data_IF_617492620161
#
_entry.id   IF_617492620161
#
_cell.length_a   1.000
_cell.length_b   1.000
_cell.length_c   1.000
_cell.angle_alpha   90.00
_cell.angle_beta   90.00
_cell.angle_gamma   90.00
#
_symmetry.space_group_name_H-M   'P 1'
#
loop_
_entity.id
_entity.type
_entity.pdbx_description
1 polymer ?
#
# COMPACT_ATOMS: atom_id res chain seq x y z
N UNK A 1 50.26 -80.58 30.62
CA UNK A 1 49.82 -79.82 29.42
C UNK A 1 48.60 -79.58 29.80
N UNK A 2 48.96 -77.94 29.60
CA UNK A 2 47.49 -77.31 29.63
C UNK A 2 46.87 -76.97 28.32
N UNK A 3 46.12 -76.94 28.30
CA UNK A 3 45.53 -76.84 26.91
C UNK A 3 44.42 -75.66 27.19
N UNK A 4 45.46 -74.43 26.43
CA UNK A 4 45.09 -72.94 26.18
C UNK A 4 43.92 -72.58 25.45
N UNK A 5 43.14 -72.21 26.04
CA UNK A 5 41.90 -72.31 25.62
C UNK A 5 41.85 -70.35 24.54
N UNK A 6 41.99 -70.83 23.53
CA UNK A 6 42.11 -69.43 22.67
C UNK A 6 40.28 -68.98 23.08
N UNK A 7 40.30 -67.95 23.42
CA UNK A 7 39.20 -67.23 23.53
C UNK A 7 38.96 -66.67 22.15
N UNK A 8 38.41 -66.43 21.17
CA UNK A 8 38.27 -66.34 20.03
C UNK A 8 37.38 -64.55 21.02
N UNK A 9 37.81 -63.74 20.18
CA UNK A 9 37.10 -62.70 20.48
C UNK A 9 35.76 -62.33 19.51
N UNK A 10 34.63 -62.43 20.71
CA UNK A 10 33.84 -62.36 19.95
C UNK A 10 33.37 -60.82 19.03
N UNK A 11 34.58 -60.62 18.29
CA UNK A 11 33.89 -59.65 17.23
C UNK A 11 32.90 -59.18 16.92
N UNK A 12 31.85 -59.11 17.12
CA UNK A 12 30.51 -58.69 16.16
C UNK A 12 30.00 -57.21 16.82
N UNK A 13 31.15 -56.13 16.37
CA UNK A 13 31.10 -54.96 15.89
C UNK A 13 30.68 -54.60 14.84
N UNK A 14 30.70 -55.39 14.28
CA UNK A 14 30.31 -55.39 12.43
C UNK A 14 28.78 -55.05 12.31
N UNK A 15 28.03 -55.40 13.43
CA UNK A 15 26.24 -55.28 13.43
C UNK A 15 26.19 -53.54 13.66
N UNK A 16 27.09 -53.15 14.49
CA UNK A 16 26.22 -51.84 14.38
C UNK A 16 27.03 -50.49 13.74
N UNK A 17 27.89 -51.02 12.74
CA UNK A 17 27.81 -50.56 11.05
C UNK A 17 26.67 -50.82 10.50
N UNK A 18 26.19 -51.83 10.70
CA UNK A 18 24.61 -52.27 9.68
C UNK A 18 23.61 -51.29 10.22
N UNK A 19 23.51 -51.23 11.87
CA UNK A 19 22.87 -50.16 12.78
C UNK A 19 23.30 -48.22 11.93
N UNK A 20 24.20 -48.18 11.99
CA UNK A 20 24.41 -47.24 10.77
C UNK A 20 23.78 -46.53 9.86
N UNK A 21 23.98 -47.80 8.71
CA UNK A 21 23.14 -47.98 7.66
C UNK A 21 21.66 -47.40 7.92
N UNK A 22 21.00 -48.13 8.80
CA UNK A 22 19.91 -47.36 9.01
C UNK A 22 19.63 -45.77 9.30
N UNK A 23 20.84 -45.00 9.77
CA UNK A 23 20.43 -43.82 9.58
C UNK A 23 20.12 -42.87 8.17
N UNK A 24 20.81 -43.85 7.37
CA UNK A 24 20.72 -43.20 6.01
C UNK A 24 19.45 -43.69 5.64
N UNK A 25 18.51 -44.62 6.26
CA UNK A 25 16.91 -44.41 5.79
C UNK A 25 16.19 -43.13 6.88
N UNK A 26 16.82 -42.41 6.98
CA UNK A 26 15.80 -41.45 8.27
C UNK A 26 14.98 -40.84 6.84
N UNK A 27 14.12 -41.03 7.00
CA UNK A 27 13.04 -40.66 5.97
C UNK A 27 13.79 -38.97 5.49
N UNK A 28 13.67 -38.94 4.32
CA UNK A 28 13.94 -37.53 4.02
C UNK A 28 12.68 -36.84 4.06
N UNK A 29 13.09 -35.37 5.26
CA UNK A 29 11.75 -34.62 5.58
C UNK A 29 11.43 -34.06 3.95
N UNK A 30 9.85 -35.23 4.13
CA UNK A 30 9.02 -34.93 2.97
C UNK A 30 8.65 -33.27 2.81
N UNK A 31 9.66 -32.41 1.82
CA UNK A 31 10.08 -31.03 1.97
C UNK A 31 8.52 -31.22 1.11
N UNK A 32 7.77 -30.41 1.96
CA UNK A 32 6.73 -29.88 2.01
C UNK A 32 6.15 -29.07 0.98
N UNK A 33 5.97 -28.78 -0.82
CA UNK A 33 5.66 -27.82 -1.16
C UNK A 33 4.68 -27.49 -0.97
N UNK A 34 4.84 -25.80 -1.47
CA UNK A 34 3.85 -25.03 -1.10
C UNK A 34 2.92 -24.84 -1.80
N UNK A 35 1.63 -24.33 -0.88
CA UNK A 35 0.51 -24.06 -2.29
C UNK A 35 0.99 -22.85 -2.99
N UNK A 36 -0.24 -22.94 -3.74
CA UNK A 36 -0.33 -21.76 -4.82
C UNK A 36 -0.29 -20.41 -4.07
N UNK A 37 -0.94 -20.27 -3.11
CA UNK A 37 -1.51 -19.27 -1.88
C UNK A 37 -0.34 -19.16 -0.99
N UNK A 38 0.78 -20.23 -0.70
CA UNK A 38 1.51 -20.01 -0.07
C UNK A 38 2.60 -19.14 -0.70
N UNK A 39 3.08 -19.61 -2.13
CA UNK A 39 3.55 -19.10 -2.97
C UNK A 39 3.75 -17.64 -3.22
N UNK A 40 2.67 -17.28 -3.33
CA UNK A 40 2.19 -16.28 -3.76
C UNK A 40 1.90 -15.27 -2.83
N UNK A 41 1.53 -15.61 -1.72
CA UNK A 41 2.21 -14.62 -0.02
C UNK A 41 3.56 -14.09 0.20
N UNK A 42 4.46 -15.11 0.18
CA UNK A 42 5.53 -15.39 -0.42
C UNK A 42 6.58 -14.13 -1.00
N UNK A 43 5.89 -14.83 -2.34
CA UNK A 43 6.10 -13.34 -3.44
C UNK A 43 5.57 -12.14 -2.97
N UNK A 44 4.61 -11.82 -2.79
CA UNK A 44 3.95 -10.10 -2.02
C UNK A 44 5.16 -9.85 -1.12
N UNK A 45 5.35 -10.81 -0.36
CA UNK A 45 6.12 -10.09 0.88
C UNK A 45 7.26 -9.95 0.48
N UNK A 46 7.97 -10.80 -0.28
CA UNK A 46 9.52 -10.11 -0.63
C UNK A 46 10.73 -11.17 0.04
N UNK A 47 11.47 -10.94 -0.42
CA UNK A 47 13.25 -10.64 0.94
C UNK A 47 13.65 -12.02 1.05
N UNK A 48 13.77 -12.61 2.30
CA UNK A 48 14.46 -14.07 2.77
C UNK A 48 13.25 -15.24 2.16
N UNK A 49 11.73 -15.04 2.51
CA UNK A 49 10.59 -15.80 2.72
C UNK A 49 10.82 -16.47 1.50
N UNK A 50 11.16 -15.64 0.10
CA UNK A 50 10.47 -16.14 -0.83
C UNK A 50 12.10 -16.74 -1.72
N UNK A 51 13.27 -15.84 -1.29
CA UNK A 51 14.43 -16.46 -1.12
C UNK A 51 14.53 -18.57 -0.71
N UNK A 52 14.43 -18.51 0.72
CA UNK A 52 13.98 -19.69 1.12
C UNK A 52 12.99 -20.93 0.26
N UNK A 53 12.19 -20.03 0.31
CA UNK A 53 10.37 -21.20 -0.55
C UNK A 53 11.48 -21.35 -1.52
N UNK A 54 11.90 -20.52 -2.54
CA UNK A 54 12.58 -21.13 -3.97
C UNK A 54 13.87 -22.07 -4.02
N UNK A 55 14.46 -22.22 -2.36
CA UNK A 55 15.32 -22.86 -2.70
C UNK A 55 14.98 -24.11 -1.80
N UNK A 56 13.83 -24.42 -1.52
CA UNK A 56 13.31 -25.41 -1.25
C UNK A 56 12.45 -25.93 -2.54
N UNK A 57 12.11 -25.19 -3.05
CA UNK A 57 11.19 -25.89 -4.04
C UNK A 57 12.43 -26.41 -5.48
N UNK A 58 13.55 -26.03 -5.51
CA UNK A 58 14.91 -26.26 -6.24
C UNK A 58 15.51 -27.42 -5.83
N UNK A 59 15.38 -27.76 -4.24
CA UNK A 59 16.17 -28.56 -3.55
C UNK A 59 14.93 -29.87 -3.61
N UNK A 60 13.21 -29.93 -3.80
CA UNK A 60 13.04 -30.67 -3.92
C UNK A 60 12.85 -31.50 -5.42
N UNK A 61 13.33 -30.19 -6.52
CA UNK A 61 13.80 -30.70 -7.88
C UNK A 61 14.78 -31.53 -7.88
N UNK A 62 15.98 -31.30 -7.43
CA UNK A 62 16.86 -32.23 -6.92
C UNK A 62 16.88 -33.74 -6.84
N UNK A 63 15.82 -33.79 -5.17
CA UNK A 63 15.70 -35.41 -4.79
C UNK A 63 14.89 -35.66 -5.45
N UNK A 64 13.77 -34.93 -6.70
CA UNK A 64 12.66 -35.91 -7.16
C UNK A 64 13.82 -36.35 -8.84
N UNK A 65 14.99 -37.61 -8.10
CA UNK A 65 15.83 -37.94 -9.05
C UNK A 65 15.20 -38.81 -10.36
N UNK A 66 15.32 -39.15 -11.69
CA UNK A 66 14.88 -39.49 -12.76
C UNK A 66 15.12 -40.74 -12.30
N UNK A 67 14.66 -41.92 -12.35
CA UNK A 67 14.22 -43.45 -12.43
C UNK A 67 13.16 -44.54 -11.97
N UNK A 68 12.59 -43.76 -10.82
CA UNK A 68 11.31 -44.56 -10.34
C UNK A 68 9.85 -44.19 -10.42
N UNK A 69 9.81 -44.69 -11.94
CA UNK A 69 8.20 -44.65 -12.29
C UNK A 69 7.39 -45.34 -11.11
N UNK A 70 6.22 -44.64 -10.63
CA UNK A 70 5.38 -43.67 -11.43
C UNK A 70 5.07 -42.22 -10.51
N UNK A 71 6.19 -41.75 -11.07
CA UNK A 71 6.01 -40.01 -10.49
C UNK A 71 5.06 -39.36 -11.44
N UNK A 72 4.24 -38.54 -11.81
CA UNK A 72 4.20 -36.99 -12.04
C UNK A 72 4.87 -36.35 -11.85
N UNK A 73 5.84 -36.21 -13.12
CA UNK A 73 6.84 -35.34 -12.88
C UNK A 73 6.36 -33.81 -13.82
N UNK A 74 7.19 -32.48 -13.98
CA UNK A 74 6.93 -32.02 -15.17
C UNK A 74 6.70 -31.59 -16.40
N UNK A 75 7.11 -33.07 -16.79
CA UNK A 75 7.21 -33.43 -18.27
C UNK A 75 5.81 -34.04 -18.43
N UNK A 76 5.26 -34.42 -17.46
CA UNK A 76 3.70 -35.24 -17.37
C UNK A 76 2.71 -34.31 -17.24
N UNK A 77 3.36 -33.36 -16.69
CA UNK A 77 2.08 -31.58 -15.97
C UNK A 77 2.28 -30.62 -15.94
N UNK A 78 2.88 -30.11 -16.87
CA UNK A 78 3.66 -28.87 -17.10
C UNK A 78 2.48 -27.47 -16.83
N UNK A 79 1.42 -28.29 -16.30
CA UNK A 79 0.57 -27.06 -16.61
C UNK A 79 -0.06 -26.80 -14.77
N UNK A 80 0.61 -27.88 -13.87
CA UNK A 80 0.23 -27.92 -12.26
C UNK A 80 1.94 -26.55 -11.65
N UNK A 81 2.66 -26.59 -12.15
CA UNK A 81 3.84 -25.71 -12.06
C UNK A 81 4.14 -24.30 -12.26
N UNK A 82 2.88 -23.22 -11.85
CA UNK A 82 3.26 -22.01 -12.00
C UNK A 82 4.43 -21.46 -12.26
N UNK A 83 4.95 -21.37 -13.90
CA UNK A 83 6.43 -20.41 -14.15
C UNK A 83 6.19 -19.33 -13.35
N UNK A 84 7.32 -18.89 -12.74
CA UNK A 84 7.53 -18.01 -11.51
C UNK A 84 7.43 -16.54 -12.17
N UNK A 85 6.49 -15.41 -11.77
CA UNK A 85 6.44 -14.11 -12.71
C UNK A 85 7.21 -13.62 -11.48
N UNK A 86 8.31 -13.55 -11.64
CA UNK A 86 9.11 -12.36 -10.78
C UNK A 86 9.21 -10.55 -11.27
N UNK A 87 8.18 -10.14 -11.08
CA UNK A 87 7.60 -8.56 -11.38
C UNK A 87 7.79 -8.07 -10.29
N UNK A 88 8.10 -6.83 -10.13
CA UNK A 88 7.84 -6.12 -8.57
C UNK A 88 6.54 -5.23 -9.00
N UNK A 89 5.41 -6.21 -8.92
CA UNK A 89 4.29 -5.39 -8.56
C UNK A 89 4.13 -4.04 -8.08
N UNK A 90 4.74 -4.13 -6.91
CA UNK A 90 4.59 -2.68 -6.01
C UNK A 90 5.12 -1.46 -6.80
N UNK A 91 5.75 -1.30 -7.76
CA UNK A 91 6.74 -0.31 -7.77
C UNK A 91 5.84 0.47 -8.71
N UNK A 92 4.55 0.38 -9.25
CA UNK A 92 3.81 0.49 -10.01
C UNK A 92 2.55 1.57 -9.34
N UNK A 93 2.13 0.82 -8.17
CA UNK A 93 1.00 1.50 -6.85
C UNK A 93 1.31 2.68 -7.07
N UNK A 94 2.52 3.33 -6.24
CA UNK A 94 2.90 4.65 -5.67
C UNK A 94 2.64 5.67 -6.72
N UNK A 95 3.01 5.88 -7.88
CA UNK A 95 2.94 6.59 -8.75
C UNK A 95 1.48 7.04 -8.79
N UNK A 96 0.77 6.27 -9.18
CA UNK A 96 -0.75 6.14 -9.52
C UNK A 96 -1.77 6.27 -8.26
N UNK A 97 -1.43 6.54 -6.99
CA UNK A 97 -2.02 6.57 -5.97
C UNK A 97 -1.93 7.83 -5.24
N UNK A 98 -1.12 9.44 -5.65
CA UNK A 98 -1.19 10.61 -5.35
C UNK A 98 -1.41 10.69 -3.90
N UNK A 99 -2.60 10.83 -3.86
CA UNK A 99 -3.80 11.18 -2.55
C UNK A 99 -3.11 10.48 -1.04
N UNK A 100 -3.51 8.81 -1.68
CA UNK A 100 -2.77 7.74 -0.47
C UNK A 100 -1.69 8.09 -0.30
N UNK A 101 -0.89 8.14 -1.01
CA UNK A 101 0.49 8.20 -0.57
C UNK A 101 1.14 9.43 0.02
N UNK A 102 0.31 10.73 -0.05
CA UNK A 102 0.73 11.99 0.78
C UNK A 102 0.07 11.54 2.29
N UNK A 103 -1.41 10.86 2.12
CA UNK A 103 -1.86 10.99 3.39
C UNK A 103 -1.39 9.51 4.59
N UNK A 104 -0.84 9.01 3.55
CA UNK A 104 0.00 7.15 3.78
C UNK A 104 -1.58 6.64 4.73
N UNK A 105 -0.89 5.11 4.47
CA UNK A 105 -2.47 4.47 4.74
C UNK A 105 -2.36 3.70 6.41
N UNK A 106 -3.17 3.14 6.94
CA UNK A 106 -3.23 2.77 8.31
C UNK A 106 -3.83 1.48 8.08
N UNK A 107 -3.13 0.32 8.93
CA UNK A 107 -3.51 -1.21 8.79
C UNK A 107 -5.10 -1.06 9.31
N UNK A 108 -5.54 -2.03 8.34
CA UNK A 108 -6.80 -2.46 8.87
C UNK A 108 -7.26 -3.15 9.68
N UNK A 109 -7.96 -3.24 10.71
CA UNK A 109 -8.53 -4.38 11.38
C UNK A 109 -8.97 -5.85 10.79
N UNK A 110 -8.12 -7.29 11.18
CA UNK A 110 -8.86 -7.83 10.43
C UNK A 110 -10.19 -8.78 10.77
N UNK A 111 -10.02 -8.37 11.77
CA UNK A 111 -12.09 -9.04 12.27
C UNK A 111 -12.97 -7.76 11.72
N UNK A 112 -14.46 -8.54 11.46
CA UNK A 112 -15.63 -7.67 11.56
C UNK A 112 -15.02 -7.42 9.94
N UNK A 113 -16.46 -6.69 9.64
CA UNK A 113 -17.21 -6.23 8.55
C UNK A 113 -17.03 -4.69 8.93
N UNK A 114 -16.78 -3.80 10.26
CA UNK A 114 -16.85 -2.79 10.66
C UNK A 114 -15.74 -3.12 11.25
N UNK A 115 -15.43 -1.24 11.99
CA UNK A 115 -14.85 -1.18 13.12
C UNK A 115 -15.35 0.27 13.16
N UNK A 116 -14.74 0.55 14.86
CA UNK A 116 -15.39 1.20 15.55
C UNK A 116 -14.02 2.51 16.02
N UNK A 117 -14.01 3.68 15.67
CA UNK A 117 -13.07 4.72 15.49
C UNK A 117 -13.66 5.63 16.63
N UNK A 118 -13.18 5.95 17.44
CA UNK A 118 -13.95 6.48 18.73
C UNK A 118 -13.13 7.76 18.36
N UNK A 119 -13.98 8.71 18.75
CA UNK A 119 -13.79 10.52 18.46
C UNK A 119 -14.57 11.59 19.45
N UNK A 120 -13.60 12.33 19.83
CA UNK A 120 -14.32 13.14 21.21
C UNK A 120 -14.84 14.22 20.75
N UNK A 121 -15.82 14.32 21.09
CA UNK A 121 -17.00 15.68 21.02
C UNK A 121 -16.91 16.58 21.34
N UNK A 122 -17.00 16.26 22.84
CA UNK A 122 -17.28 17.70 23.18
C UNK A 122 -15.93 17.26 24.30
N UNK A 123 -14.97 18.77 24.26
CA UNK A 123 -13.61 18.43 25.08
C UNK A 123 -13.49 19.28 26.21
N UNK A 124 -13.49 19.06 27.50
CA UNK A 124 -12.64 19.56 28.61
C UNK A 124 -12.37 21.23 28.28
N UNK A 125 -12.77 22.00 29.31
CA UNK A 125 -12.52 23.31 29.14
C UNK A 125 -12.04 24.00 30.19
N UNK A 126 -10.81 24.62 30.69
CA UNK A 126 -10.51 25.09 31.64
C UNK A 126 -10.74 26.28 31.78
N UNK A 127 -10.91 27.00 32.74
CA UNK A 127 -11.31 28.49 33.17
C UNK A 127 -10.33 28.77 34.19
N UNK A 128 -10.10 30.06 34.25
CA UNK A 128 -9.39 30.64 35.17
C UNK A 128 -9.89 30.97 36.61
N UNK A 129 -9.46 30.37 37.55
CA UNK A 129 -10.59 30.96 39.01
C UNK A 129 -10.54 32.00 39.43
N UNK A 130 -11.57 32.74 39.28
CA UNK A 130 -11.58 34.07 39.78
C UNK A 130 -11.19 35.10 40.54
N UNK A 131 -11.16 34.20 41.86
CA UNK A 131 -10.85 34.54 43.35
C UNK A 131 -10.47 33.63 44.18
N UNK A 132 -9.58 33.41 45.30
CA UNK A 132 -9.12 32.36 46.31
C UNK A 132 -10.04 31.71 46.36
N UNK A 133 -10.14 30.22 46.55
CA UNK A 133 -11.42 29.30 46.92
C UNK A 133 -12.71 29.69 46.28
N UNK A 134 -12.44 30.23 44.75
CA UNK A 134 -13.68 29.81 43.98
C UNK A 134 -13.79 28.46 42.99
N UNK A 135 -15.10 28.50 43.20
CA UNK A 135 -15.11 26.70 42.94
C UNK A 135 -14.67 26.94 40.93
N UNK A 136 -13.87 26.03 40.95
CA UNK A 136 -13.59 25.99 38.96
C UNK A 136 -15.08 25.43 38.28
N UNK A 137 -14.72 25.45 37.21
CA UNK A 137 -16.06 25.62 35.97
C UNK A 137 -15.69 23.70 35.72
N UNK A 138 -16.95 22.96 36.11
CA UNK A 138 -17.21 21.71 35.86
C UNK A 138 -16.98 21.57 34.18
N UNK A 139 -16.19 20.58 33.68
CA UNK A 139 -16.48 19.94 32.25
C UNK A 139 -16.71 18.57 32.28
N UNK A 140 -17.41 18.64 31.11
CA UNK A 140 -17.70 17.31 30.46
C UNK A 140 -16.62 16.58 29.62
N UNK A 141 -16.34 15.30 29.28
CA UNK A 141 -15.75 14.85 28.13
C UNK A 141 -16.40 13.75 27.58
N UNK A 142 -16.98 14.20 26.13
CA UNK A 142 -18.26 13.52 25.69
C UNK A 142 -17.34 12.68 24.19
N UNK A 143 -17.05 11.52 24.41
CA UNK A 143 -17.01 10.53 23.16
C UNK A 143 -17.72 9.66 22.78
N UNK A 144 -17.96 9.91 21.36
CA UNK A 144 -18.77 9.09 20.41
C UNK A 144 -17.80 8.42 19.53
N UNK A 145 -18.65 6.99 19.09
CA UNK A 145 -18.02 5.94 18.28
C UNK A 145 -18.69 6.26 16.70
N UNK A 146 -18.03 6.18 15.56
CA UNK A 146 -18.10 5.99 14.51
C UNK A 146 -17.86 4.49 13.80
N UNK A 147 -19.01 4.29 13.24
CA UNK A 147 -18.86 2.77 12.98
C UNK A 147 -18.51 2.63 11.54
N UNK A 148 -16.99 2.52 10.43
CA UNK A 148 -16.22 2.47 9.44
C UNK A 148 -16.53 1.22 9.01
N UNK A 149 -17.22 0.81 7.91
CA UNK A 149 -17.54 -0.32 6.69
C UNK A 149 -16.18 -0.24 6.00
N UNK A 150 -15.94 -1.21 5.98
CA UNK A 150 -15.02 -2.23 5.04
C UNK A 150 -15.79 -2.43 3.55
N UNK A 151 -14.67 -2.00 2.70
CA UNK A 151 -15.25 -1.92 1.27
C UNK A 151 -14.31 -3.04 0.50
N UNK A 152 -14.82 -3.77 -0.29
CA UNK A 152 -14.23 -4.27 -1.13
C UNK A 152 -13.76 -4.23 -2.78
N UNK A 153 -12.51 -3.42 -2.75
CA UNK A 153 -11.73 -3.45 -4.31
C UNK A 153 -11.10 -5.03 -4.64
N UNK A 154 -11.42 -4.48 -6.08
CA UNK A 154 -10.46 -5.84 -6.89
C UNK A 154 -11.08 -6.14 -8.08
N UNK A 155 -10.13 -6.31 -9.19
CA UNK A 155 -10.13 -6.66 -10.84
C UNK A 155 -10.06 -8.26 -10.54
N UNK A 156 -10.57 -8.83 -12.16
CA UNK A 156 -9.58 -9.90 -12.65
C UNK A 156 -10.33 -10.30 -13.98
N UNK A 157 -9.27 -11.10 -14.30
CA UNK A 157 -9.37 -11.31 -15.92
C UNK A 157 -9.07 -12.22 -16.15
N UNK A 158 -9.74 -13.14 -17.17
CA UNK A 158 -9.89 -14.85 -17.30
C UNK A 158 -9.23 -14.87 -18.65
N UNK A 159 -7.82 -15.76 -18.19
CA UNK A 159 -6.76 -15.76 -19.61
C UNK A 159 -7.49 -17.48 -19.86
N UNK A 160 -6.68 -17.49 -21.18
CA UNK A 160 -7.24 -18.87 -21.96
C UNK A 160 -6.05 -19.79 -21.51
N UNK A 161 -5.96 -21.30 -21.64
CA UNK A 161 -4.86 -21.77 -21.05
C UNK A 161 -3.82 -21.90 -22.48
N UNK A 162 -4.46 -21.88 -23.17
CA UNK A 162 -3.59 -21.89 -24.50
C UNK A 162 -2.87 -20.61 -24.85
N UNK A 163 -3.58 -19.20 -24.58
CA UNK A 163 -2.70 -18.14 -24.58
C UNK A 163 -1.74 -18.38 -23.45
N UNK A 164 -1.80 -18.66 -22.27
CA UNK A 164 -0.86 -19.16 -21.20
C UNK A 164 0.59 -20.21 -21.92
N UNK A 165 0.48 -20.84 -22.62
CA UNK A 165 1.40 -21.83 -22.88
C UNK A 165 2.13 -21.27 -24.47
N UNK A 166 1.50 -20.60 -24.95
CA UNK A 166 1.99 -19.97 -26.55
C UNK A 166 2.06 -18.32 -26.24
N UNK A 167 2.27 -18.00 -24.88
CA UNK A 167 2.61 -16.70 -24.94
C UNK A 167 3.70 -16.46 -23.96
N UNK A 168 4.86 -15.78 -23.87
CA UNK A 168 6.12 -15.39 -23.37
C UNK A 168 5.41 -15.23 -21.56
N UNK A 169 6.30 -15.86 -20.78
CA UNK A 169 6.46 -15.47 -19.28
C UNK A 169 5.85 -13.74 -19.26
N UNK A 170 6.34 -13.11 -19.72
CA UNK A 170 6.06 -11.53 -19.50
C UNK A 170 4.98 -11.02 -19.90
N UNK A 171 3.91 -11.56 -20.57
CA UNK A 171 2.62 -11.26 -20.58
C UNK A 171 1.63 -11.47 -19.30
N UNK A 172 1.62 -12.17 -18.68
CA UNK A 172 1.37 -12.79 -17.22
C UNK A 172 1.74 -11.27 -16.64
N UNK A 173 2.95 -11.18 -16.45
CA UNK A 173 3.39 -10.02 -15.77
C UNK A 173 2.70 -8.80 -15.88
N UNK A 174 2.91 -8.26 -17.13
CA UNK A 174 2.11 -7.00 -17.59
C UNK A 174 0.46 -6.94 -17.23
N UNK A 175 -0.19 -8.05 -17.23
CA UNK A 175 -1.46 -8.55 -16.78
C UNK A 175 -1.51 -8.19 -15.47
N UNK A 176 -0.63 -8.79 -14.20
CA UNK A 176 -0.86 -8.67 -12.80
C UNK A 176 -0.71 -6.86 -12.65
N UNK A 177 0.53 -6.33 -13.55
CA UNK A 177 0.47 -5.07 -13.53
C UNK A 177 -0.79 -4.14 -13.49
N UNK A 178 -1.22 -4.33 -14.58
CA UNK A 178 -2.25 -3.96 -14.96
C UNK A 178 -3.53 -3.66 -13.94
N UNK A 179 -4.01 -5.37 -13.31
CA UNK A 179 -4.59 -5.37 -12.26
C UNK A 179 -4.35 -4.57 -11.13
N UNK A 180 -3.06 -4.63 -10.68
CA UNK A 180 -2.55 -3.59 -9.49
C UNK A 180 -2.66 -2.23 -9.73
N UNK A 181 -2.58 -1.79 -10.81
CA UNK A 181 -2.79 -0.41 -11.46
C UNK A 181 -4.03 -0.21 -11.45
N UNK A 182 -5.13 -0.93 -11.75
CA UNK A 182 -6.06 -0.30 -11.46
C UNK A 182 -6.98 -0.59 -10.04
N UNK A 183 -6.60 -1.66 -9.14
CA UNK A 183 -6.97 -1.53 -7.73
C UNK A 183 -6.56 0.08 -7.05
N UNK A 184 -4.85 0.18 -7.52
CA UNK A 184 -4.51 1.28 -6.83
C UNK A 184 -5.29 2.37 -7.25
N UNK A 185 -5.58 2.88 -8.41
CA UNK A 185 -6.59 3.85 -9.05
C UNK A 185 -7.54 3.81 -8.35
N UNK A 186 -8.69 2.56 -8.28
CA UNK A 186 -10.04 2.70 -7.64
C UNK A 186 -9.99 2.72 -6.40
N UNK A 187 -9.04 2.87 -5.52
CA UNK A 187 -8.54 2.82 -4.08
C UNK A 187 -8.20 4.71 -3.62
N UNK A 188 -7.75 5.16 -5.03
CA UNK A 188 -7.37 6.66 -4.40
C UNK A 188 -8.31 7.24 -4.81
N UNK A 189 -9.26 6.85 -6.02
CA UNK A 189 -10.51 8.25 -6.15
C UNK A 189 -11.37 7.15 -5.21
N UNK A 190 -11.86 6.61 -4.56
CA UNK A 190 -12.27 6.33 -3.43
C UNK A 190 -11.87 7.15 -1.98
N UNK A 191 -10.83 7.17 -2.15
CA UNK A 191 -10.45 7.88 -1.07
C UNK A 191 -10.09 9.63 -1.31
N UNK A 192 -9.94 9.86 -2.33
CA UNK A 192 -9.97 11.24 -2.25
C UNK A 192 -12.06 11.97 -2.26
N UNK A 193 -13.03 11.00 -3.20
CA UNK A 193 -13.76 11.52 -3.22
C UNK A 193 -14.47 11.60 -2.04
N UNK A 194 -13.95 10.58 -1.18
CA UNK A 194 -14.78 10.38 0.18
C UNK A 194 -14.47 11.75 1.37
N UNK A 195 -13.17 11.85 0.86
CA UNK A 195 -12.29 12.66 1.74
C UNK A 195 -13.11 14.69 1.24
N UNK A 196 -12.96 14.60 0.11
CA UNK A 196 -13.66 15.54 -0.57
C UNK A 196 -15.60 15.90 -0.31
N UNK A 197 -16.12 14.99 -0.21
CA UNK A 197 -17.44 14.70 0.35
C UNK A 197 -17.59 15.21 1.43
N UNK A 198 -16.64 14.93 2.16
CA UNK A 198 -16.79 15.26 3.86
C UNK A 198 -16.54 16.42 4.27
N UNK A 199 -15.78 17.32 3.32
CA UNK A 199 -15.32 18.90 3.79
C UNK A 199 -16.55 19.62 3.49
N UNK A 200 -16.79 20.45 4.89
CA UNK A 200 -17.84 21.66 4.88
C UNK A 200 -17.49 22.93 4.51
N UNK A 201 -15.70 22.93 4.98
CA UNK A 201 -15.26 24.46 4.76
C UNK A 201 -15.54 24.66 3.17
N UNK A 202 -15.28 26.13 2.99
CA UNK A 202 -15.13 26.56 1.14
C UNK A 202 -14.26 27.65 1.68
N UNK A 203 -13.69 28.26 0.58
CA UNK A 203 -12.59 28.94 0.33
C UNK A 203 -13.00 29.87 -1.17
N UNK A 204 -13.41 30.37 -1.36
CA UNK A 204 -13.83 31.07 -2.65
C UNK A 204 -12.15 31.45 -3.48
N UNK A 205 -12.02 30.88 -4.66
CA UNK A 205 -10.84 31.05 -5.82
C UNK A 205 -11.90 32.10 -6.66
N UNK A 206 -11.57 33.92 -6.83
CA UNK A 206 -12.46 34.53 -7.44
C UNK A 206 -12.18 34.27 -9.06
N UNK A 207 -10.69 34.29 -9.54
CA UNK A 207 -10.49 33.95 -10.69
C UNK A 207 -9.44 33.00 -10.38
N UNK A 208 -9.77 31.70 -11.06
CA UNK A 208 -8.29 30.84 -11.03
C UNK A 208 -7.24 31.09 -12.07
N UNK A 209 -7.24 32.29 -13.25
CA UNK A 209 -6.00 32.43 -13.67
C UNK A 209 -5.18 33.64 -12.93
N UNK A 210 -5.79 34.22 -11.95
CA UNK A 210 -5.27 35.32 -11.27
C UNK A 210 -4.39 34.63 -10.16
N UNK A 211 -3.60 34.97 -9.61
CA UNK A 211 -2.20 34.08 -8.38
C UNK A 211 -2.70 34.81 -7.05
N UNK A 212 -3.14 36.29 -7.37
CA UNK A 212 -3.51 36.75 -6.02
C UNK A 212 -4.45 36.54 -5.22
N UNK A 213 -5.28 35.87 -6.06
CA UNK A 213 -6.95 35.18 -5.54
C UNK A 213 -6.20 33.88 -5.21
N UNK A 214 -5.73 32.93 -5.80
CA UNK A 214 -4.99 32.22 -4.82
C UNK A 214 -4.43 32.09 -3.91
N UNK A 215 -3.57 32.91 -3.85
CA UNK A 215 -2.71 33.86 -2.43
C UNK A 215 -4.05 33.77 -1.41
N UNK A 216 -4.69 34.49 -1.88
CA UNK A 216 -5.79 35.13 -1.15
C UNK A 216 -6.44 34.17 -0.33
N UNK A 217 -7.24 33.31 -1.37
CA UNK A 217 -7.80 31.81 -1.13
C UNK A 217 -7.23 30.63 -0.34
N UNK A 218 -5.88 30.61 -0.07
CA UNK A 218 -5.20 29.73 0.28
C UNK A 218 -4.82 30.55 1.84
N UNK A 219 -4.49 31.39 2.08
CA UNK A 219 -4.34 32.26 3.13
C UNK A 219 -6.12 32.10 4.37
N UNK A 220 -6.97 32.85 3.49
CA UNK A 220 -8.54 32.73 4.39
C UNK A 220 -8.65 31.03 4.26
N UNK A 221 -8.67 30.34 3.81
CA UNK A 221 -8.71 28.81 4.11
C UNK A 221 -7.99 28.19 5.39
N UNK A 222 -6.61 28.48 5.36
CA UNK A 222 -5.63 28.62 6.54
C UNK A 222 -6.32 29.24 7.43
N UNK A 223 -6.92 30.26 7.72
CA UNK A 223 -7.35 31.40 8.96
C UNK A 223 -8.54 29.96 9.04
N UNK A 224 -9.61 29.57 8.68
CA UNK A 224 -10.40 29.20 8.56
C UNK A 224 -10.35 28.01 9.21
N UNK A 225 -9.28 27.01 9.00
CA UNK A 225 -8.32 25.73 9.77
C UNK A 225 -7.93 26.37 10.95
N UNK A 226 -6.93 27.25 11.12
CA UNK A 226 -6.31 27.64 12.16
C UNK A 226 -7.40 28.42 13.64
N UNK A 227 -8.77 28.22 12.85
CA UNK A 227 -9.06 28.95 14.13
C UNK A 227 -10.27 27.95 14.64
N UNK A 228 -10.27 27.19 14.22
CA UNK A 228 -11.11 25.95 14.61
C UNK A 228 -10.13 24.40 15.02
N UNK A 229 -8.87 24.67 14.77
CA UNK A 229 -8.22 23.43 14.98
C UNK A 229 -7.12 24.19 15.59
N UNK A 230 -6.34 25.06 15.70
CA UNK A 230 -4.42 25.64 16.06
C UNK A 230 -3.57 25.33 15.09
N UNK A 231 -4.34 24.41 14.43
CA UNK A 231 -3.41 23.65 13.30
C UNK A 231 -3.31 24.02 12.09
N UNK A 232 -1.91 24.44 11.52
CA UNK A 232 -2.35 24.86 10.03
C UNK A 232 -2.00 24.13 8.99
N UNK A 233 -2.71 24.15 7.72
CA UNK A 233 -2.44 22.69 6.50
C UNK A 233 -1.37 22.60 5.71
N UNK A 234 -1.09 21.15 5.91
CA UNK A 234 0.03 20.70 5.48
C UNK A 234 0.22 20.23 4.10
N UNK A 235 -1.23 20.01 2.95
CA UNK A 235 -0.95 19.61 1.93
C UNK A 235 -2.23 20.48 1.37
N UNK A 236 -1.91 20.69 0.03
CA UNK A 236 -2.57 20.96 -1.05
C UNK A 236 -2.91 19.44 -2.11
N UNK A 237 -4.79 19.60 -2.35
CA UNK A 237 -4.84 18.27 -3.21
C UNK A 237 -5.53 19.00 -4.60
N UNK A 238 -4.83 19.25 -5.65
CA UNK A 238 -5.49 20.26 -7.33
C UNK A 238 -5.64 18.96 -7.79
N UNK A 239 -6.62 19.55 -9.14
CA UNK A 239 -6.71 19.12 -9.76
C UNK A 239 -5.61 19.19 -11.48
N UNK A 240 -5.37 18.63 -12.24
CA UNK A 240 -4.35 18.88 -13.33
C UNK A 240 -4.62 20.67 -14.02
N UNK A 241 -5.97 20.55 -14.21
CA UNK A 241 -6.48 21.78 -14.71
C UNK A 241 -6.12 23.57 -13.39
N UNK A 242 -6.23 23.08 -12.15
CA UNK A 242 -6.11 24.07 -10.98
C UNK A 242 -4.50 24.51 -11.00
N UNK A 243 -3.80 22.89 -10.68
CA UNK A 243 -1.72 22.81 -10.76
C UNK A 243 -2.19 23.64 -12.17
N UNK A 244 -2.40 23.55 -13.66
CA UNK A 244 -2.00 24.45 -14.82
C UNK A 244 -1.70 26.23 -14.17
N UNK A 245 -3.10 26.13 -13.90
CA UNK A 245 -3.37 27.47 -13.11
C UNK A 245 -2.56 28.66 -12.39
N UNK A 246 -2.74 27.89 -11.36
CA UNK A 246 -1.66 27.83 -10.05
C UNK A 246 -0.13 28.38 -10.52
N UNK A 247 0.31 27.23 -11.50
CA UNK A 247 1.64 27.41 -11.97
C UNK A 247 1.96 28.52 -12.80
N UNK A 248 0.92 28.96 -13.61
CA UNK A 248 0.80 29.62 -14.80
C UNK A 248 0.87 31.16 -14.26
N UNK A 249 0.16 31.39 -13.27
CA UNK A 249 -0.39 32.59 -12.43
C UNK A 249 0.97 33.69 -12.25
N UNK A 250 0.99 34.89 -12.84
CA UNK A 250 1.70 36.28 -12.16
C UNK A 250 1.14 37.14 -11.80
N UNK A 251 2.00 37.91 -11.33
CA UNK A 251 1.52 39.12 -10.74
C UNK A 251 1.62 39.98 -11.89
N UNK A 252 1.26 41.20 -11.86
CA UNK A 252 1.29 42.64 -12.59
C UNK A 252 2.65 43.16 -13.39
N UNK A 253 3.49 42.15 -13.22
CA UNK A 253 4.84 42.39 -13.34
C UNK A 253 5.53 41.26 -14.11
N UNK A 254 4.75 40.13 -14.23
CA UNK A 254 4.91 38.93 -15.39
C UNK A 254 5.98 38.18 -14.59
N UNK A 255 6.08 38.21 -13.17
CA UNK A 255 6.65 37.46 -12.54
C UNK A 255 5.94 36.26 -11.69
N UNK A 256 6.17 35.32 -11.73
CA UNK A 256 5.54 34.10 -11.19
C UNK A 256 5.16 34.03 -10.02
N UNK A 257 4.11 34.19 -9.25
CA UNK A 257 3.69 34.08 -8.00
C UNK A 257 4.35 33.20 -7.25
N UNK A 258 4.09 31.57 -7.70
CA UNK A 258 4.44 30.39 -7.44
C UNK A 258 5.79 30.26 -8.11
N UNK A 259 6.62 30.62 -7.82
CA UNK A 259 8.14 30.11 -8.38
C UNK A 259 8.27 28.88 -8.38
N UNK A 260 8.75 27.82 -8.88
CA UNK A 260 9.02 26.25 -9.08
C UNK A 260 10.04 26.70 -8.36
N UNK A 261 9.88 26.22 -7.01
CA UNK A 261 10.93 25.83 -6.07
C UNK A 261 11.34 24.10 -6.20
N UNK A 262 11.90 23.60 -7.06
CA UNK A 262 12.83 22.96 -6.72
C UNK A 262 14.11 23.33 -6.06
N UNK A 263 14.59 22.40 -5.48
CA UNK A 263 15.39 23.27 -4.44
C UNK A 263 16.38 24.45 -4.97
N UNK A 264 16.22 25.66 -3.87
CA UNK A 264 16.80 27.25 -5.15
C UNK A 264 18.13 26.94 -5.00
N UNK A 265 18.53 26.44 -6.01
CA UNK A 265 19.86 27.11 -6.73
C UNK A 265 20.03 28.18 -7.04
N UNK A 266 21.08 29.44 -6.61
CA UNK A 266 20.96 30.59 -7.01
C UNK A 266 21.14 30.72 -8.85
N UNK A 267 20.86 30.10 -9.22
CA UNK A 267 20.72 30.11 -10.81
C UNK A 267 19.56 29.25 -11.56
N UNK A 268 18.47 28.98 -10.93
CA UNK A 268 17.64 28.93 -11.30
C UNK A 268 17.11 27.21 -12.39
N UNK A 269 18.23 26.26 -12.28
CA UNK A 269 18.41 25.33 -13.04
C UNK A 269 18.49 24.25 -11.77
N UNK A 270 17.19 23.77 -12.35
CA UNK A 270 17.06 22.75 -11.94
C UNK A 270 18.67 21.54 -11.24
N UNK A 271 18.57 21.19 -10.49
CA UNK A 271 19.73 19.90 -10.36
C UNK A 271 19.33 19.15 -10.69
N UNK A 272 20.19 18.89 -11.67
CA UNK A 272 20.29 17.64 -12.91
C UNK A 272 20.28 16.39 -11.91
N UNK A 273 19.26 15.38 -12.47
CA UNK A 273 19.74 13.92 -11.68
C UNK A 273 18.22 13.48 -11.16
N UNK A 274 17.46 14.04 -10.51
CA UNK A 274 16.08 13.35 -10.67
C UNK A 274 14.89 13.44 -10.82
N UNK A 275 14.82 12.97 -12.64
CA UNK A 275 13.58 12.87 -12.93
C UNK A 275 12.64 11.51 -12.58
N UNK A 276 12.42 12.10 -11.07
CA UNK A 276 11.06 11.59 -10.42
C UNK A 276 9.73 12.30 -10.92
N UNK A 277 9.23 11.26 -12.16
CA UNK A 277 7.61 11.23 -12.28
C UNK A 277 6.73 12.87 -11.82
N UNK A 278 6.85 13.75 -10.63
CA UNK A 278 6.31 13.96 -9.72
C UNK A 278 7.01 15.41 -9.52
N UNK A 279 8.50 16.01 -10.08
CA UNK A 279 8.98 17.08 -9.70
C UNK A 279 8.66 18.60 -9.90
N UNK A 280 7.75 18.10 -10.99
CA UNK A 280 7.16 19.46 -10.92
C UNK A 280 6.31 19.84 -9.76
N UNK A 281 6.21 19.61 -8.44
CA UNK A 281 5.38 19.76 -7.42
C UNK A 281 5.81 20.85 -6.74
N UNK A 282 5.33 22.25 -7.29
CA UNK A 282 5.96 23.29 -5.92
C UNK A 282 5.35 23.74 -4.83
N UNK A 283 5.78 24.00 -4.17
CA UNK A 283 5.28 24.68 -2.65
C UNK A 283 4.54 25.45 -2.57
N UNK A 284 3.44 26.21 -2.52
CA UNK A 284 2.62 27.15 -3.08
C UNK A 284 2.56 27.26 -1.62
N UNK A 285 3.34 28.51 -0.65
CA UNK A 285 3.18 28.99 0.48
C UNK A 285 3.59 27.68 1.79
N UNK A 286 4.11 26.76 1.11
CA UNK A 286 4.78 26.53 2.17
C UNK A 286 3.96 24.87 2.24
N UNK A 287 2.85 24.63 1.39
CA UNK A 287 2.20 23.54 1.31
C UNK A 287 2.56 22.38 0.53
N UNK A 288 2.26 21.31 0.80
CA UNK A 288 3.32 20.10 -0.73
C UNK A 288 2.10 19.93 -1.07
N UNK A 289 2.38 20.02 -2.42
CA UNK A 289 1.14 20.00 -3.50
C UNK A 289 1.25 18.57 -3.99
N UNK A 290 -0.50 18.46 -4.25
CA UNK A 290 -0.59 16.90 -4.11
C UNK A 290 -0.95 16.91 -5.63
N UNK A 291 -0.92 16.53 -6.99
CA UNK A 291 -1.32 16.33 -8.32
C UNK A 291 -1.87 15.40 -8.38
N UNK A 292 -3.73 15.15 -8.63
CA UNK A 292 -4.52 14.25 -8.76
C UNK A 292 -5.46 14.65 -9.79
N UNK A 293 -5.46 13.15 -10.75
CA UNK A 293 -6.71 13.85 -11.93
C UNK A 293 -7.98 13.36 -11.24
N UNK A 294 -7.90 12.58 -10.48
CA UNK A 294 -9.18 11.82 -9.98
C UNK A 294 -9.91 12.41 -9.17
N UNK A 295 -9.45 13.62 -8.42
CA UNK A 295 -10.01 14.44 -7.66
C UNK A 295 -11.32 15.32 -8.13
N UNK A 296 -12.53 15.98 -7.34
CA UNK A 296 -13.52 16.02 -8.16
C UNK A 296 -13.56 17.73 -7.83
N UNK A 297 -12.16 18.09 -7.03
CA UNK A 297 -12.15 19.50 -6.93
C UNK A 297 -10.65 19.55 -6.08
N UNK A 298 -10.29 21.03 -6.06
CA UNK A 298 -9.13 21.15 -5.43
C UNK A 298 -9.15 21.60 -3.85
N UNK A 299 -8.57 21.11 -2.90
CA UNK A 299 -8.74 21.63 -1.54
C UNK A 299 -7.45 21.57 -0.81
N UNK A 300 -7.53 22.13 0.12
CA UNK A 300 -6.44 21.41 1.73
C UNK A 300 -6.24 21.21 2.30
N UNK A 301 -5.58 20.65 3.59
CA UNK A 301 -6.07 20.37 4.86
C UNK A 301 -4.79 19.74 5.73
N UNK A 302 -4.52 19.64 6.75
CA UNK A 302 -3.84 18.88 7.41
C UNK A 302 -3.92 17.21 7.60
N UNK A 303 -3.24 16.65 6.06
CA UNK A 303 -3.73 15.65 5.99
C UNK A 303 -2.85 14.15 6.51
N UNK A 304 -1.66 14.78 6.95
CA UNK A 304 -0.52 13.84 7.07
C UNK A 304 0.01 13.78 8.58
N UNK A 305 0.46 12.99 9.39
CA UNK A 305 0.62 12.90 10.93
C UNK A 305 0.05 12.29 11.63
N UNK A 306 0.15 12.14 13.15
CA UNK A 306 -0.60 11.84 14.22
C UNK A 306 -2.20 12.45 14.15
N UNK A 307 -2.35 13.83 13.58
CA UNK A 307 -3.20 14.73 14.21
C UNK A 307 -3.88 14.99 12.68
N UNK A 308 -3.83 13.97 11.31
CA UNK A 308 -4.46 13.93 10.26
C UNK A 308 -5.50 13.74 10.32
N UNK A 309 -6.49 14.88 9.86
CA UNK A 309 -7.95 15.08 10.04
C UNK A 309 -8.77 13.64 9.24
N UNK A 310 -7.97 12.82 8.01
CA UNK A 310 -8.62 11.81 7.44
C UNK A 310 -7.72 11.19 7.54
N UNK A 311 -8.12 9.43 7.96
CA UNK A 311 -7.21 8.39 7.76
C UNK A 311 -8.07 7.81 6.92
N UNK A 312 -6.89 6.65 6.07
CA UNK A 312 -6.95 6.02 4.83
C UNK A 312 -6.56 4.35 5.32
N UNK A 313 -7.69 3.58 5.35
CA UNK A 313 -6.98 2.30 6.23
C UNK A 313 -7.30 1.19 4.77
N UNK A 314 -6.32 0.44 4.63
CA UNK A 314 -6.20 -0.93 3.47
C UNK A 314 -5.46 -1.90 4.06
N UNK A 315 -6.40 -2.95 3.95
CA UNK A 315 -5.71 -4.34 4.00
C UNK A 315 -5.81 -5.32 2.20
N UNK A 316 -4.92 -4.96 2.13
CA UNK A 316 -4.41 -5.34 0.27
C UNK A 316 -4.18 -7.27 0.99
N UNK A 317 -5.22 -7.69 -0.27
CA UNK A 317 -4.69 -9.32 -0.09
C UNK A 317 -4.09 -9.71 -1.00
N UNK A 318 -3.37 -9.00 -2.16
CA UNK A 318 -2.93 -9.21 -3.21
C UNK A 318 -3.19 -10.25 -4.20
N UNK A 319 -2.86 -10.70 -5.35
CA UNK A 319 -3.19 -11.68 -6.33
C UNK A 319 -3.76 -13.25 -6.07
N UNK A 320 -4.89 -13.30 -6.60
CA UNK A 320 -4.91 -14.62 -6.47
C UNK A 320 -5.45 -14.87 -7.84
N UNK A 321 -4.77 -16.23 -8.33
CA UNK A 321 -5.21 -17.53 -9.58
C UNK A 321 -6.00 -18.69 -9.11
N UNK A 322 -6.98 -18.60 -10.23
CA UNK A 322 -7.92 -20.03 -9.80
C UNK A 322 -8.00 -20.47 -10.96
N UNK A 323 -8.42 -22.15 -11.25
CA UNK A 323 -7.86 -22.61 -12.36
C UNK A 323 -9.71 -22.86 -12.77
N UNK A 324 -10.03 -22.40 -14.18
CA UNK A 324 -11.67 -22.96 -14.14
C UNK A 324 -11.74 -24.18 -15.43
N UNK A 325 -11.24 -25.56 -15.14
CA UNK A 325 -11.52 -26.04 -15.64
C UNK A 325 -12.58 -26.73 -17.04
N UNK A 326 -13.92 -25.96 -16.48
CA UNK A 326 -15.25 -25.87 -17.41
C UNK A 326 -14.84 -25.51 -19.08
N UNK A 327 -13.75 -24.26 -18.83
CA UNK A 327 -13.54 -22.99 -19.78
C UNK A 327 -11.69 -23.53 -20.43
N UNK A 328 -11.39 -24.33 -19.94
CA UNK A 328 -10.03 -24.32 -19.87
C UNK A 328 -8.80 -22.95 -20.06
N UNK A 329 -9.65 -22.01 -19.06
CA UNK A 329 -9.28 -20.95 -18.37
C UNK A 329 -8.86 -20.80 -17.02
N UNK A 330 -7.59 -20.11 -17.17
CA UNK A 330 -7.49 -19.45 -15.55
C UNK A 330 -7.27 -17.83 -15.32
N UNK A 331 -8.19 -18.00 -14.18
CA UNK A 331 -8.76 -16.43 -13.71
C UNK A 331 -7.81 -16.17 -12.82
N UNK A 332 -7.03 -14.41 -12.99
CA UNK A 332 -6.08 -13.94 -12.30
C UNK A 332 -7.36 -12.97 -11.36
N UNK A 333 -6.87 -12.67 -10.46
CA UNK A 333 -7.46 -11.25 -9.81
C UNK A 333 -6.53 -11.19 -8.85
N UNK A 334 -7.26 -9.64 -8.63
CA UNK A 334 -5.88 -8.86 -7.39
C UNK A 334 -7.09 -8.00 -6.78
N UNK A 335 -6.91 -8.44 -5.48
CA UNK A 335 -8.08 -7.72 -4.43
C UNK A 335 -7.75 -7.07 -3.28
N UNK A 336 -8.50 -6.44 -2.19
CA UNK A 336 -7.95 -6.10 -1.10
C UNK A 336 -9.58 -5.12 -0.66
N UNK A 337 -9.37 -4.48 0.47
CA UNK A 337 -10.44 -4.21 1.32
C UNK A 337 -9.51 -2.35 2.02
N UNK A 338 -10.60 -1.51 1.61
CA UNK A 338 -10.02 -0.09 1.65
C UNK A 338 -11.22 -0.10 2.46
N UNK A 339 -10.91 0.96 3.74
CA UNK A 339 -11.85 2.23 4.13
C UNK A 339 -11.59 3.64 4.68
N UNK A 340 -12.64 4.37 4.02
CA UNK A 340 -11.73 5.70 4.54
C UNK A 340 -12.53 6.16 5.56
N UNK A 341 -11.87 7.08 6.08
CA UNK A 341 -12.57 8.20 7.49
C UNK A 341 -12.10 9.49 7.70
N UNK A 342 -13.36 10.40 7.87
CA UNK A 342 -12.99 11.82 8.19
C UNK A 342 -13.12 12.07 9.57
N UNK A 343 -12.12 11.91 10.36
CA UNK A 343 -11.80 12.28 11.45
C UNK A 343 -12.12 13.49 12.30
N UNK A 344 -11.57 14.37 11.07
CA UNK A 344 -12.10 15.87 11.62
C UNK A 344 -12.14 16.90 9.97
N UNK A 345 -13.67 17.24 10.29
CA UNK A 345 -13.75 17.75 8.41
C UNK A 345 -12.96 19.13 8.68
N UNK A 346 -12.71 20.06 10.14
CA UNK A 346 -12.79 21.19 10.10
C UNK A 346 -11.34 21.75 9.60
N UNK A 347 -10.63 20.43 9.60
CA UNK A 347 -8.68 20.40 9.18
C UNK A 347 -8.80 20.57 7.60
N UNK A 348 -9.92 20.80 7.17
CA UNK A 348 -9.99 20.76 5.43
C UNK A 348 -10.93 21.94 4.94
N UNK A 349 -10.67 22.29 3.64
CA UNK A 349 -11.27 23.43 3.55
C UNK A 349 -11.27 23.46 1.50
N UNK A 350 -12.24 23.61 0.87
CA UNK A 350 -12.51 23.09 -0.66
C UNK A 350 -12.26 24.70 -0.73
N UNK A 351 -11.60 24.60 -1.99
CA UNK A 351 -11.55 25.63 -2.93
C UNK A 351 -12.72 25.62 -3.99
N UNK A 352 -13.52 26.94 -4.42
CA UNK A 352 -14.83 27.01 -5.03
C UNK A 352 -14.29 28.19 -5.92
#
# INVERSE_FOLDING_TARGET
>A
PEVTEMTQPTETPQVIEAAAVHTVYAQPKKLRLPSTSEYIAAYVRGGSDFAQLNANINAARIEAAPGVAPYINTESTPGILPEIIVGSVYDGLNPIRPFVTAIGTRAMPTAGATFRRPKITVRPVATQQSAQFDTLNASTVEVSNTDISKLSFGTYVTVSEQDLDWSDPASIDIILNQLAIAYGQATNNYAVDTCHAAISQTSAVTDTAVGADWVAAIYEGARQISLNTNYLPSHMVVTPGSWAALSSSVDDANRPVFPYTGAPNLMGQNAAGNAAANTWNGNPLGLVLVVDKDTPGSFMGHAAGPAAGFEFYEQQKGAISVDVPATMGRTIAFRGYAAAFMADATKFVKFV
#
